data_IF_372171479243
#
_entry.id   IF_372171479243
#
_cell.length_a   1.000
_cell.length_b   1.000
_cell.length_c   1.000
_cell.angle_alpha   90.00
_cell.angle_beta   90.00
_cell.angle_gamma   90.00
#
_symmetry.space_group_name_H-M   'P 1'
#
loop_
_entity.id
_entity.type
_entity.pdbx_description
1 polymer ?
#
# COMPACT_ATOMS: atom_id res chain seq x y z
N UNK A 1 -0.96 -51.12 19.17
CA UNK A 1 -1.85 -50.20 19.39
C UNK A 1 -2.03 -49.75 20.37
N UNK A 2 -1.93 -48.78 21.05
CA UNK A 2 -2.24 -47.79 21.95
C UNK A 2 -1.04 -46.56 21.71
N UNK A 3 -0.83 -45.55 21.30
CA UNK A 3 -0.14 -44.48 21.49
C UNK A 3 -0.46 -43.14 21.14
N UNK A 4 -1.66 -42.87 19.97
CA UNK A 4 -2.22 -42.17 19.52
C UNK A 4 -3.38 -41.73 19.69
N UNK A 5 -4.04 -41.15 21.17
CA UNK A 5 -4.92 -40.70 21.30
C UNK A 5 -4.40 -39.93 22.89
N UNK A 6 -3.29 -39.31 23.23
CA UNK A 6 -2.89 -38.66 24.50
C UNK A 6 -2.42 -37.08 23.26
N UNK A 7 -1.46 -37.51 22.30
CA UNK A 7 -0.81 -36.47 21.93
C UNK A 7 -2.18 -35.25 20.99
N UNK A 8 -3.59 -35.62 20.63
CA UNK A 8 -4.16 -34.82 20.06
C UNK A 8 -5.33 -33.72 20.73
N UNK A 9 -5.21 -34.44 22.28
CA UNK A 9 -6.08 -33.64 23.33
C UNK A 9 -5.02 -32.58 24.19
N UNK A 10 -3.80 -32.47 24.03
CA UNK A 10 -2.61 -31.81 24.56
C UNK A 10 -2.46 -30.35 23.39
N UNK A 11 -2.36 -30.65 22.06
CA UNK A 11 -2.80 -29.86 21.08
C UNK A 11 -4.00 -28.91 21.16
N UNK A 12 -4.72 -29.47 21.30
CA UNK A 12 -6.52 -28.65 21.43
C UNK A 12 -6.31 -27.71 22.94
N UNK A 13 -6.06 -27.88 23.92
CA UNK A 13 -6.25 -26.98 25.25
C UNK A 13 -5.33 -26.33 24.99
N UNK A 14 -4.37 -26.46 24.89
CA UNK A 14 -2.77 -25.10 24.38
C UNK A 14 -3.75 -24.30 23.20
N UNK A 15 -3.91 -24.66 22.41
CA UNK A 15 -5.20 -23.43 21.80
C UNK A 15 -5.77 -22.70 21.88
N UNK A 16 -6.65 -23.75 23.08
CA UNK A 16 -7.71 -22.60 23.03
C UNK A 16 -7.54 -21.56 24.84
N UNK A 17 -6.44 -22.16 25.28
CA UNK A 17 -5.57 -21.20 26.26
C UNK A 17 -4.98 -19.86 25.81
N UNK A 18 -5.08 -19.44 24.25
CA UNK A 18 -3.90 -18.46 23.85
C UNK A 18 -5.07 -17.53 23.24
N UNK A 19 -6.63 -17.93 23.16
CA UNK A 19 -7.60 -17.00 22.51
C UNK A 19 -7.82 -16.10 23.74
N UNK A 20 -7.86 -16.48 25.10
CA UNK A 20 -8.20 -15.55 25.55
C UNK A 20 -7.23 -14.29 25.83
N UNK A 21 -6.20 -14.44 26.10
CA UNK A 21 -4.79 -13.62 26.02
C UNK A 21 -4.64 -12.91 24.99
N UNK A 22 -5.38 -13.04 23.74
CA UNK A 22 -5.10 -12.25 22.50
C UNK A 22 -6.05 -11.55 22.42
N UNK A 23 -7.71 -11.85 22.82
CA UNK A 23 -8.30 -10.94 23.22
C UNK A 23 -8.09 -9.87 24.08
N UNK A 24 -7.62 -10.26 25.11
CA UNK A 24 -7.31 -9.17 26.36
C UNK A 24 -6.28 -8.28 26.03
N UNK A 25 -5.31 -8.54 25.20
CA UNK A 25 -4.21 -7.91 24.80
C UNK A 25 -4.86 -6.83 23.41
N UNK A 26 -6.04 -7.24 22.30
CA UNK A 26 -6.09 -6.32 21.93
C UNK A 26 -7.53 -5.41 22.43
N UNK A 27 -7.70 -5.47 23.39
CA UNK A 27 -8.86 -4.76 23.92
C UNK A 27 -8.03 -3.62 25.00
N UNK A 28 -6.81 -3.95 25.56
CA UNK A 28 -5.83 -3.31 26.07
C UNK A 28 -5.16 -2.57 25.31
N UNK A 29 -4.54 -2.57 23.97
CA UNK A 29 -4.28 -1.85 22.61
C UNK A 29 -4.95 -0.89 22.22
N UNK A 30 -6.96 -1.15 22.28
CA UNK A 30 -7.48 -0.32 21.99
C UNK A 30 -8.25 0.85 22.79
N UNK A 31 -7.83 0.27 24.41
CA UNK A 31 -7.67 1.35 25.42
C UNK A 31 -6.52 2.52 25.65
N UNK A 32 -5.52 1.61 25.11
CA UNK A 32 -4.36 2.63 24.93
C UNK A 32 -4.14 3.62 24.00
N UNK A 33 -4.90 3.32 22.72
CA UNK A 33 -5.01 4.04 21.72
C UNK A 33 -6.07 5.19 21.56
N UNK A 34 -6.90 4.67 22.48
CA UNK A 34 -8.12 5.55 22.66
C UNK A 34 -7.40 7.09 23.22
N UNK A 35 -6.54 6.61 24.86
CA UNK A 35 -6.05 7.63 25.54
C UNK A 35 -4.59 8.51 24.97
N UNK A 36 -4.76 8.53 23.85
CA UNK A 36 -3.51 8.87 22.82
C UNK A 36 -3.67 10.16 21.98
N UNK A 37 -5.66 10.53 22.17
CA UNK A 37 -5.87 11.42 21.00
C UNK A 37 -6.43 12.88 21.70
N UNK A 38 -5.54 13.30 22.10
CA UNK A 38 -5.58 14.84 22.73
C UNK A 38 -4.31 16.13 22.33
N UNK A 39 -3.75 15.99 21.55
CA UNK A 39 -2.80 16.87 21.18
C UNK A 39 -2.79 17.05 19.71
N UNK A 40 -3.98 18.00 19.52
CA UNK A 40 -4.14 18.68 17.88
C UNK A 40 -3.19 20.19 18.13
N UNK A 41 -2.30 20.23 17.29
CA UNK A 41 -1.28 21.28 16.72
C UNK A 41 -2.09 22.63 16.55
N UNK A 42 -1.70 23.73 17.06
CA UNK A 42 -2.15 25.06 16.41
C UNK A 42 -1.38 25.44 14.98
N UNK A 43 -2.22 25.75 14.12
CA UNK A 43 -1.49 25.84 12.50
C UNK A 43 -1.43 27.26 12.67
N UNK A 44 -0.13 27.30 12.79
CA UNK A 44 0.92 28.50 13.02
C UNK A 44 1.04 28.89 11.42
N UNK A 45 1.03 29.96 10.49
CA UNK A 45 1.93 30.34 9.61
C UNK A 45 3.25 30.49 9.54
N UNK A 46 4.41 29.17 9.20
CA UNK A 46 5.25 29.09 9.20
C UNK A 46 5.98 29.01 7.79
N UNK A 47 6.69 29.73 7.60
CA UNK A 47 7.36 29.51 5.99
C UNK A 47 8.12 28.12 6.59
N UNK A 48 7.53 27.42 5.27
CA UNK A 48 8.05 25.59 5.71
C UNK A 48 9.68 25.83 5.82
N UNK A 49 10.75 25.26 6.39
CA UNK A 49 11.99 25.47 6.69
C UNK A 49 12.18 23.88 5.74
N UNK A 50 12.07 23.76 4.50
CA UNK A 50 12.37 23.28 3.65
C UNK A 50 13.63 21.73 4.44
N UNK A 51 13.52 21.00 4.47
CA UNK A 51 14.37 19.75 5.13
C UNK A 51 15.66 20.02 4.38
N UNK A 52 16.85 20.25 5.28
CA UNK A 52 18.07 20.42 4.75
C UNK A 52 18.43 19.53 4.08
N UNK A 53 18.21 17.73 4.12
CA UNK A 53 18.15 17.03 3.12
C UNK A 53 17.40 17.04 1.95
N UNK A 54 16.37 17.89 2.17
CA UNK A 54 15.43 17.95 0.74
C UNK A 54 16.31 18.92 -0.09
N UNK A 55 17.00 19.84 0.15
CA UNK A 55 17.53 20.75 -0.57
C UNK A 55 18.89 20.11 -1.12
N UNK A 56 19.74 19.52 -0.02
CA UNK A 56 20.76 18.81 -0.40
C UNK A 56 20.43 17.65 -1.78
N UNK A 57 19.44 17.28 -1.86
CA UNK A 57 19.00 16.07 -2.80
C UNK A 57 18.59 17.00 -4.30
N UNK A 58 17.75 18.34 -3.64
CA UNK A 58 17.49 18.84 -5.12
C UNK A 58 18.45 19.79 -5.75
N UNK A 59 19.45 20.21 -5.10
CA UNK A 59 20.73 20.65 -5.48
C UNK A 59 21.63 19.33 -6.46
N UNK A 60 21.58 18.50 -5.71
CA UNK A 60 22.14 17.42 -6.29
C UNK A 60 21.62 17.62 -8.03
N UNK A 61 19.73 16.87 -7.73
CA UNK A 61 19.51 16.58 -9.12
C UNK A 61 19.60 17.59 -10.08
N UNK A 62 19.64 19.28 -10.06
CA UNK A 62 19.59 20.08 -10.84
C UNK A 62 21.31 19.89 -11.50
N UNK A 63 22.26 19.52 -10.68
CA UNK A 63 23.76 20.11 -10.94
C UNK A 63 23.92 19.10 -12.65
N UNK A 64 23.60 17.77 -13.35
CA UNK A 64 23.38 17.65 -13.80
C UNK A 64 22.63 16.06 -14.66
N UNK A 65 22.92 16.23 -16.00
CA UNK A 65 21.93 15.75 -16.35
C UNK A 65 21.26 14.18 -16.19
N UNK A 66 20.32 13.88 -16.39
CA UNK A 66 19.96 12.27 -16.31
C UNK A 66 20.52 11.29 -17.17
N UNK A 67 21.20 9.80 -16.66
CA UNK A 67 21.55 9.40 -17.54
C UNK A 67 20.35 8.13 -18.28
N UNK A 68 18.74 8.22 -18.03
CA UNK A 68 17.87 7.81 -18.73
C UNK A 68 16.68 9.34 -19.16
N UNK A 69 16.43 8.78 -20.55
CA UNK A 69 15.33 9.83 -20.98
C UNK A 69 14.12 9.85 -20.07
N UNK A 70 13.77 8.77 -19.55
CA UNK A 70 12.80 7.97 -19.32
C UNK A 70 12.72 7.50 -18.18
N UNK A 71 11.70 7.33 -17.41
CA UNK A 71 11.39 6.45 -16.23
C UNK A 71 10.88 5.33 -17.05
N UNK A 72 11.57 3.81 -16.41
CA UNK A 72 11.04 2.63 -17.32
C UNK A 72 10.23 1.88 -16.02
N UNK A 73 10.47 2.20 -14.63
CA UNK A 73 9.53 1.66 -13.62
C UNK A 73 8.75 1.92 -13.03
N UNK A 74 7.64 1.86 -14.38
CA UNK A 74 6.28 2.92 -14.08
C UNK A 74 5.13 1.63 -13.34
N UNK A 75 5.47 0.34 -13.28
CA UNK A 75 4.66 -0.71 -12.45
C UNK A 75 4.43 -0.60 -11.18
N UNK A 76 5.84 -0.10 -11.12
CA UNK A 76 5.66 0.80 -9.20
C UNK A 76 4.79 1.42 -8.58
N UNK A 77 4.86 2.68 -9.65
CA UNK A 77 4.22 3.84 -9.47
C UNK A 77 2.68 3.38 -9.90
N UNK A 78 2.63 2.88 -10.58
CA UNK A 78 1.06 2.49 -10.75
C UNK A 78 0.56 1.84 -9.97
N UNK A 79 1.29 1.10 -9.15
CA UNK A 79 1.01 -0.35 -7.93
C UNK A 79 0.50 0.78 -7.17
N UNK A 80 1.27 1.98 -6.30
CA UNK A 80 0.79 3.29 -6.05
C UNK A 80 -0.31 3.99 -5.74
N UNK A 81 -0.20 4.25 -7.09
CA UNK A 81 -1.78 4.66 -7.67
C UNK A 81 -2.95 3.45 -7.46
N UNK A 82 -3.03 2.25 -7.32
CA UNK A 82 -4.15 1.38 -7.29
C UNK A 82 -4.26 1.47 -5.68
N UNK A 83 -3.11 1.58 -4.95
CA UNK A 83 -3.48 1.64 -3.39
C UNK A 83 -4.50 2.18 -3.21
N UNK A 84 -4.02 3.32 -3.33
CA UNK A 84 -4.30 4.49 -2.84
C UNK A 84 -5.77 5.14 -3.72
N UNK A 85 -6.01 4.52 -4.57
CA UNK A 85 -7.71 4.19 -5.28
C UNK A 85 -8.40 3.69 -4.45
N UNK A 86 -8.13 2.57 -4.13
CA UNK A 86 -8.62 1.27 -3.51
C UNK A 86 -8.86 1.45 -2.14
N UNK A 87 -7.84 2.39 -1.60
CA UNK A 87 -7.86 3.04 0.27
C UNK A 87 -9.06 3.50 0.14
N UNK A 88 -9.11 4.66 -0.99
CA UNK A 88 -10.16 5.82 -1.03
C UNK A 88 -11.40 5.16 -1.09
N UNK A 89 -11.70 4.21 -1.82
CA UNK A 89 -12.71 3.76 -2.17
C UNK A 89 -13.62 2.59 -1.35
N UNK A 90 -12.81 2.21 -0.70
CA UNK A 90 -12.66 1.15 0.97
C UNK A 90 -12.88 2.20 1.91
N UNK A 91 -12.74 3.44 1.76
CA UNK A 91 -12.83 4.14 3.05
C UNK A 91 -14.65 4.88 2.69
N UNK A 92 -14.70 5.00 1.45
CA UNK A 92 -15.99 5.55 1.33
C UNK A 92 -17.38 4.25 1.71
N UNK A 93 -16.81 3.25 1.11
CA UNK A 93 -17.66 1.94 1.04
C UNK A 93 -17.91 1.33 2.69
N UNK A 94 -16.83 1.43 3.17
CA UNK A 94 -16.86 1.13 4.76
C UNK A 94 -17.77 2.22 5.72
N UNK A 95 -17.86 3.48 5.28
CA UNK A 95 -18.72 4.55 5.52
C UNK A 95 -20.57 4.42 5.09
N UNK A 96 -20.26 3.47 4.20
CA UNK A 96 -21.73 3.57 3.51
C UNK A 96 -22.19 2.62 4.67
N UNK A 97 -21.95 1.35 4.79
CA UNK A 97 -21.72 -0.29 5.25
C UNK A 97 -22.48 0.77 6.74
N UNK A 98 -21.32 1.23 7.13
CA UNK A 98 -21.64 1.97 8.50
C UNK A 98 -23.01 2.67 8.80
N UNK A 99 -23.49 3.45 7.70
CA UNK A 99 -24.43 4.51 7.94
C UNK A 99 -25.71 3.52 7.10
N UNK A 100 -25.76 2.61 7.10
CA UNK A 100 -26.88 1.60 6.38
C UNK A 100 -26.85 0.83 7.84
N UNK A 101 -28.14 0.00 7.69
CA UNK A 101 -29.05 -1.17 8.14
C UNK A 101 -28.48 -2.55 8.00
N UNK A 102 -27.49 -2.46 7.22
CA UNK A 102 -26.28 -4.06 6.59
C UNK A 102 -25.76 -4.57 7.75
N UNK A 103 -26.53 -5.84 8.05
CA UNK A 103 -26.03 -6.64 8.99
C UNK A 103 -25.54 -8.10 8.22
N UNK A 104 -24.67 -7.98 7.06
CA UNK A 104 -23.72 -8.47 6.29
C UNK A 104 -22.63 -8.11 5.87
N UNK A 105 -21.27 -8.05 6.83
CA UNK A 105 -20.58 -7.59 6.74
C UNK A 105 -19.27 -8.19 5.53
N UNK A 106 -19.88 -9.70 5.13
CA UNK A 106 -19.10 -10.69 4.27
C UNK A 106 -18.49 -9.60 3.07
N UNK A 107 -19.61 -8.88 2.54
CA UNK A 107 -18.94 -7.76 1.38
C UNK A 107 -17.82 -6.96 1.55
N UNK A 108 -17.50 -6.20 2.72
CA UNK A 108 -16.92 -4.95 2.96
C UNK A 108 -15.67 -6.00 3.73
N UNK A 109 -15.64 -6.82 4.07
CA UNK A 109 -14.62 -7.94 4.36
C UNK A 109 -13.52 -8.49 3.06
N UNK A 110 -14.27 -9.34 2.00
CA UNK A 110 -13.67 -9.15 0.89
C UNK A 110 -12.83 -8.32 0.44
N UNK A 111 -13.04 -6.82 0.54
CA UNK A 111 -13.02 -5.62 0.31
C UNK A 111 -11.60 -5.37 0.93
N UNK A 112 -11.62 -5.44 1.95
CA UNK A 112 -10.61 -5.28 3.21
C UNK A 112 -9.72 -6.49 2.53
N UNK A 113 -10.07 -7.17 2.68
CA UNK A 113 -8.98 -8.86 2.42
C UNK A 113 -8.07 -8.28 0.92
N UNK A 114 -9.22 -7.87 -0.52
CA UNK A 114 -8.37 -7.47 -1.10
C UNK A 114 -7.08 -6.62 -1.17
N UNK A 115 -7.89 -5.34 -0.37
CA UNK A 115 -7.18 -4.25 -0.67
C UNK A 115 -5.68 -4.53 0.12
N UNK A 116 -5.56 -5.08 1.47
CA UNK A 116 -4.86 -5.15 2.41
C UNK A 116 -3.73 -6.35 1.97
N UNK A 117 -4.33 -7.61 1.87
CA UNK A 117 -3.80 -9.06 1.86
C UNK A 117 -3.29 -9.60 0.23
N UNK A 118 -4.20 -8.54 -0.38
CA UNK A 118 -3.73 -9.37 -1.41
C UNK A 118 -2.97 -7.90 -2.27
N UNK A 119 -3.71 -6.31 -2.43
CA UNK A 119 -2.84 -5.35 -3.52
C UNK A 119 -1.71 -4.96 -2.70
N UNK A 120 -1.86 -4.25 -1.05
CA UNK A 120 -1.35 -3.85 -0.52
C UNK A 120 0.26 -4.74 -0.13
N UNK A 121 0.32 -6.29 0.13
CA UNK A 121 0.87 -6.90 0.37
C UNK A 121 1.64 -7.13 -1.00
N UNK A 122 1.03 -7.19 -2.09
CA UNK A 122 2.11 -7.65 -3.10
C UNK A 122 3.30 -6.11 -3.36
N UNK A 123 2.96 -5.21 -3.08
CA UNK A 123 3.29 -3.84 -3.15
C UNK A 123 4.41 -4.27 -2.35
N UNK A 124 4.67 -3.88 -0.88
CA UNK A 124 5.10 -4.61 0.07
C UNK A 124 6.70 -5.61 -0.21
N UNK A 125 5.94 -6.96 -0.57
CA UNK A 125 6.56 -7.90 -0.76
C UNK A 125 7.41 -7.41 -2.19
N UNK A 126 7.69 -7.12 -2.70
CA UNK A 126 7.59 -6.57 -4.16
C UNK A 126 9.19 -5.42 -3.75
N UNK A 127 8.57 -4.43 -2.41
CA UNK A 127 9.74 -3.42 -2.41
C UNK A 127 10.77 -3.82 -1.10
N UNK A 128 10.09 -4.90 -0.24
CA UNK A 128 11.29 -5.11 0.84
C UNK A 128 12.00 -6.03 0.14
N UNK A 129 11.97 -6.88 -0.68
CA UNK A 129 12.76 -8.06 -1.56
C UNK A 129 13.67 -7.70 -2.39
N UNK A 130 13.05 -6.69 -3.67
CA UNK A 130 13.71 -6.36 -4.98
C UNK A 130 13.82 -4.50 -4.80
N UNK A 131 13.01 -3.94 -4.28
CA UNK A 131 13.30 -2.46 -5.01
C UNK A 131 14.09 -1.64 -3.98
N UNK A 132 13.77 -1.70 -2.74
CA UNK A 132 14.43 -1.07 -1.98
C UNK A 132 16.08 -1.33 -1.31
N UNK A 133 15.95 -2.66 -1.47
CA UNK A 133 17.66 -2.94 -1.66
C UNK A 133 18.48 -2.36 -2.50
N UNK A 134 17.62 -2.52 -3.80
CA UNK A 134 18.38 -2.14 -5.61
C UNK A 134 18.14 -0.38 -5.74
N UNK A 135 17.25 0.15 -4.57
CA UNK A 135 17.52 1.20 -4.47
C UNK A 135 18.54 1.78 -4.02
N UNK A 136 18.56 1.73 -2.71
CA UNK A 136 19.75 1.53 -1.41
C UNK A 136 21.10 1.15 -2.33
N UNK A 137 21.25 0.15 -3.08
CA UNK A 137 22.77 -0.16 -4.25
C UNK A 137 22.65 1.22 -4.86
N UNK A 138 21.99 1.41 -5.81
CA UNK A 138 22.23 2.75 -6.64
C UNK A 138 22.33 3.89 -6.26
N UNK A 139 21.72 4.71 -4.93
CA UNK A 139 21.58 5.85 -4.72
C UNK A 139 23.03 6.28 -3.25
N UNK A 140 23.11 4.83 -2.47
CA UNK A 140 24.24 4.97 -1.32
C UNK A 140 25.82 4.65 -1.81
N UNK A 141 26.18 3.83 -3.03
CA UNK A 141 27.17 2.97 -3.77
C UNK A 141 27.71 4.24 -4.72
N UNK A 142 27.01 4.96 -5.06
CA UNK A 142 27.61 6.16 -6.09
C UNK A 142 28.87 6.45 -6.12
N UNK A 143 29.71 5.96 -6.66
CA UNK A 143 31.54 6.21 -6.73
C UNK A 143 31.70 7.68 -6.80
N UNK A 144 30.06 8.60 -7.55
CA UNK A 144 30.40 9.96 -7.74
C UNK A 144 29.97 11.11 -7.49
N UNK A 145 29.17 10.61 -5.96
CA UNK A 145 28.58 11.38 -5.18
C UNK A 145 29.41 11.87 -3.73
N UNK A 146 28.94 12.99 -3.56
CA UNK A 146 29.57 13.53 -2.42
C UNK A 146 28.82 12.70 -1.23
N UNK A 147 29.93 13.08 -0.26
CA UNK A 147 28.97 11.87 1.10
C UNK A 147 27.99 12.55 1.58
N UNK A 148 28.07 13.77 1.72
CA UNK A 148 26.61 14.71 2.52
C UNK A 148 25.60 14.43 1.13
N UNK A 149 25.65 14.77 0.14
CA UNK A 149 24.62 13.87 -0.62
C UNK A 149 24.25 12.14 -0.81
N UNK A 150 24.79 11.39 -0.07
CA UNK A 150 24.47 9.88 0.19
C UNK A 150 23.86 9.83 1.36
N UNK A 151 24.88 10.92 2.46
CA UNK A 151 23.87 11.21 3.45
C UNK A 151 22.13 11.43 3.67
N UNK A 152 22.01 12.28 3.46
CA UNK A 152 20.81 13.13 2.37
C UNK A 152 19.69 12.14 1.92
N UNK A 153 20.24 10.96 0.40
CA UNK A 153 19.43 9.95 0.46
C UNK A 153 19.35 8.84 1.16
N UNK A 154 19.95 8.62 2.31
CA UNK A 154 20.10 7.67 3.05
C UNK A 154 19.05 7.88 4.24
N UNK A 155 18.98 9.09 4.51
CA UNK A 155 18.19 9.61 5.82
C UNK A 155 16.29 9.82 4.89
N UNK A 156 16.68 10.26 3.86
CA UNK A 156 15.55 10.55 3.03
C UNK A 156 14.22 8.87 2.50
N UNK A 157 15.81 7.68 2.25
CA UNK A 157 14.98 6.41 1.89
C UNK A 157 14.85 5.69 3.22
N UNK A 158 15.29 6.22 4.30
CA UNK A 158 14.60 5.79 5.69
C UNK A 158 13.38 6.57 5.98
N UNK A 159 13.21 7.18 6.07
CA UNK A 159 11.98 8.19 6.37
C UNK A 159 11.04 7.31 5.57
N UNK A 160 10.99 6.82 4.01
CA UNK A 160 10.07 6.62 3.38
C UNK A 160 9.82 4.92 3.85
N UNK A 161 10.74 4.35 4.57
CA UNK A 161 11.36 3.03 4.60
C UNK A 161 9.92 2.88 6.16
N UNK A 162 10.57 3.79 7.11
CA UNK A 162 9.75 3.61 8.22
C UNK A 162 8.32 4.54 7.75
N UNK A 163 7.46 4.93 6.59
CA UNK A 163 5.82 5.29 6.66
C UNK A 163 5.77 3.75 5.88
N UNK A 164 6.19 3.10 4.72
CA UNK A 164 5.91 1.93 4.23
C UNK A 164 5.84 1.38 5.68
N UNK A 165 6.51 1.17 6.46
CA UNK A 165 6.08 -0.02 7.69
C UNK A 165 4.83 0.55 8.63
N UNK A 166 4.75 1.66 8.54
CA UNK A 166 3.60 2.51 9.29
C UNK A 166 2.15 2.01 8.47
N UNK A 167 2.08 2.03 7.03
CA UNK A 167 1.12 1.74 6.17
C UNK A 167 0.84 0.38 6.46
N UNK A 168 1.85 -1.33 6.88
CA UNK A 168 1.64 -2.12 7.06
C UNK A 168 1.52 -2.29 8.25
N UNK A 169 1.36 -1.66 9.23
CA UNK A 169 0.65 -2.05 10.56
C UNK A 169 -0.42 -0.94 10.92
N UNK A 170 -1.05 -0.32 9.90
CA UNK A 170 -2.27 0.11 9.55
C UNK A 170 -3.03 -0.62 9.28
N UNK A 171 -2.74 -1.33 8.34
CA UNK A 171 -3.18 -2.15 7.15
C UNK A 171 -3.83 -3.64 8.28
N UNK A 172 -2.66 -3.81 8.94
CA UNK A 172 -2.55 -4.93 9.92
C UNK A 172 -3.97 -4.81 10.88
N UNK A 173 -4.04 -3.92 11.61
CA UNK A 173 -5.18 -3.24 12.12
C UNK A 173 -6.19 -3.29 11.81
N UNK A 174 -6.51 -2.75 10.33
CA UNK A 174 -7.82 -2.66 9.49
C UNK A 174 -8.15 -3.99 9.28
N UNK A 175 -7.33 -4.90 9.16
CA UNK A 175 -8.33 -6.30 9.33
C UNK A 175 -8.47 -6.80 10.70
N UNK A 176 -7.57 -6.63 11.15
CA UNK A 176 -8.35 -7.25 12.62
C UNK A 176 -9.85 -6.46 13.30
N UNK A 177 -9.62 -5.81 12.95
CA UNK A 177 -11.18 -4.65 13.03
C UNK A 177 -11.96 -5.04 12.23
N UNK A 178 -11.62 -5.34 11.01
CA UNK A 178 -12.78 -6.20 10.32
C UNK A 178 -13.25 -7.67 11.09
N UNK A 179 -12.24 -8.18 10.99
CA UNK A 179 -12.37 -9.55 12.07
C UNK A 179 -13.39 -9.53 12.77
N UNK A 180 -12.99 -8.60 13.99
CA UNK A 180 -13.60 -8.29 15.05
C UNK A 180 -15.44 -7.85 14.77
N UNK A 181 -15.24 -6.86 13.69
CA UNK A 181 -16.78 -6.58 13.16
C UNK A 181 -17.56 -7.62 12.33
N UNK A 182 -17.23 -8.74 12.48
CA UNK A 182 -17.66 -9.89 11.55
C UNK A 182 -18.05 -10.86 12.51
N UNK A 183 -17.75 -10.53 13.97
CA UNK A 183 -18.03 -11.86 14.77
C UNK A 183 -19.06 -11.56 15.59
N UNK A 184 -19.99 -13.10 15.52
CA UNK A 184 -21.45 -12.78 15.25
C UNK A 184 -21.67 -12.30 17.44
N UNK A 185 -20.60 -12.97 18.42
CA UNK A 185 -20.58 -12.07 19.62
C UNK A 185 -20.17 -10.75 20.02
N UNK A 186 -20.24 -10.27 18.90
CA UNK A 186 -19.62 -8.58 19.05
C UNK A 186 -21.10 -7.76 18.54
N UNK A 187 -21.12 -6.91 19.97
CA UNK A 187 -22.10 -6.09 19.95
C UNK A 187 -22.37 -5.22 19.12
N UNK A 188 -23.63 -4.75 19.23
CA UNK A 188 -23.81 -3.41 18.00
C UNK A 188 -22.81 -2.21 18.00
N UNK A 189 -22.27 -1.97 19.46
CA UNK A 189 -21.72 -0.51 19.64
C UNK A 189 -20.40 -1.00 19.04
N UNK A 190 -20.10 -1.92 19.87
CA UNK A 190 -18.28 -2.63 19.50
C UNK A 190 -18.03 -2.57 18.36
N UNK A 191 -19.11 -3.34 17.44
CA UNK A 191 -19.30 -3.37 16.08
C UNK A 191 -19.12 -1.83 15.01
N UNK A 192 -20.01 -1.04 15.53
CA UNK A 192 -19.81 0.32 15.10
C UNK A 192 -18.52 0.81 15.36
N UNK A 193 -17.62 0.54 16.18
CA UNK A 193 -16.44 1.49 16.77
C UNK A 193 -15.43 0.49 16.01
N UNK A 194 -15.94 -0.19 15.58
CA UNK A 194 -14.62 -1.58 14.74
C UNK A 194 -14.73 -0.94 13.12
N UNK A 195 -16.06 -0.63 12.94
CA UNK A 195 -16.13 -0.04 11.38
C UNK A 195 -15.43 1.61 11.46
N UNK A 196 -15.67 2.46 12.30
CA UNK A 196 -15.20 3.94 13.09
C UNK A 196 -13.26 3.76 12.73
N UNK A 197 -13.05 2.83 13.59
CA UNK A 197 -11.72 2.36 13.23
C UNK A 197 -11.28 2.35 11.59
N UNK A 198 -12.14 1.40 10.93
CA UNK A 198 -11.74 0.75 9.58
C UNK A 198 -11.36 1.94 8.95
N UNK A 199 -12.26 2.93 9.05
CA UNK A 199 -12.48 4.22 7.94
C UNK A 199 -11.85 4.84 8.99
N UNK A 200 -11.18 5.03 9.98
CA UNK A 200 -9.91 5.95 10.19
C UNK A 200 -8.65 5.18 9.78
N UNK A 201 -8.44 4.84 9.97
CA UNK A 201 -7.01 3.53 9.52
C UNK A 201 -7.59 3.62 8.38
N UNK A 202 -7.85 2.86 7.32
CA UNK A 202 -8.34 3.49 6.01
C UNK A 202 -7.46 4.59 5.26
N UNK A 203 -8.21 5.69 5.78
CA UNK A 203 -7.93 7.04 5.35
C UNK A 203 -6.27 7.74 5.74
N UNK A 204 -5.62 7.12 7.22
CA UNK A 204 -4.23 7.08 7.14
C UNK A 204 -3.36 6.96 6.31
N UNK A 205 -4.02 5.35 6.40
CA UNK A 205 -3.27 4.55 4.58
C UNK A 205 -3.28 5.36 3.60
N UNK A 206 -4.73 6.17 3.29
CA UNK A 206 -4.69 6.70 1.84
C UNK A 206 -3.28 7.87 1.82
N UNK A 207 -3.63 8.64 3.08
CA UNK A 207 -2.72 9.91 3.24
C UNK A 207 -1.18 9.46 3.21
N UNK A 208 -1.02 8.31 4.06
CA UNK A 208 0.17 7.90 3.87
C UNK A 208 0.78 8.02 2.72
N UNK A 209 0.33 7.02 1.86
CA UNK A 209 0.83 6.17 0.75
C UNK A 209 0.81 7.35 -0.50
N UNK A 210 -0.11 8.48 -0.28
CA UNK A 210 -0.26 9.39 -1.28
C UNK A 210 1.60 10.08 -1.06
N UNK A 211 1.88 10.78 0.21
CA UNK A 211 2.88 11.14 0.66
C UNK A 211 4.27 10.31 0.65
N UNK A 212 4.22 9.44 0.41
CA UNK A 212 4.92 8.53 0.39
C UNK A 212 5.36 8.47 -1.27
N UNK A 213 4.65 8.50 -2.16
CA UNK A 213 4.39 8.78 -3.63
C UNK A 213 4.84 9.76 -3.87
N UNK A 214 4.36 11.31 -3.78
CA UNK A 214 4.94 12.24 -3.71
C UNK A 214 6.65 12.68 -3.75
N UNK A 215 6.81 12.22 -2.27
CA UNK A 215 8.44 11.93 -1.75
C UNK A 215 9.03 11.51 -2.93
N UNK A 216 8.43 10.15 -3.16
CA UNK A 216 9.58 8.94 -4.30
C UNK A 216 9.73 9.92 -5.67
N UNK A 217 8.37 10.64 -6.52
CA UNK A 217 8.03 10.88 -7.30
C UNK A 217 9.00 12.26 -7.58
N UNK A 218 9.16 13.33 -6.28
CA UNK A 218 9.49 14.25 -6.30
C UNK A 218 11.35 14.30 -6.00
N UNK A 219 11.60 13.27 -5.47
CA UNK A 219 13.15 13.15 -4.90
C UNK A 219 14.03 11.68 -5.38
N UNK A 220 13.39 10.33 -5.60
CA UNK A 220 14.16 9.27 -5.50
C UNK A 220 13.84 8.99 -6.88
N UNK A 221 12.72 8.99 -7.72
CA UNK A 221 12.35 8.60 -9.19
C UNK A 221 13.75 9.55 -9.95
N UNK A 222 13.48 10.74 -10.19
CA UNK A 222 14.72 11.63 -10.87
C UNK A 222 15.74 11.03 -10.26
N UNK A 223 16.54 10.77 -8.83
CA UNK A 223 17.97 10.12 -8.57
C UNK A 223 18.19 8.88 -9.31
N UNK A 224 17.06 7.93 -9.49
CA UNK A 224 16.76 6.97 -10.32
C UNK A 224 17.57 6.98 -11.96
N UNK A 225 16.80 7.86 -12.45
CA UNK A 225 17.02 8.58 -13.74
C UNK A 225 18.41 9.01 -13.76
N UNK A 226 18.85 9.64 -12.86
CA UNK A 226 20.34 10.15 -12.81
C UNK A 226 21.41 9.50 -12.99
N UNK A 227 21.27 8.09 -11.83
CA UNK A 227 22.11 7.16 -11.64
C UNK A 227 21.88 6.37 -12.24
N UNK A 228 20.77 5.77 -13.02
CA UNK A 228 20.39 4.27 -13.61
C UNK A 228 20.06 4.30 -15.11
N UNK A 229 21.15 3.98 -16.15
CA UNK A 229 20.93 3.60 -17.82
C UNK A 229 19.57 3.23 -17.38
N UNK A 230 18.59 3.78 -18.65
CA UNK A 230 16.91 3.32 -19.11
C UNK A 230 17.09 1.07 -19.38
N UNK A 231 18.39 1.14 -20.10
CA UNK A 231 18.85 -0.33 -19.79
C UNK A 231 18.79 -1.22 -18.47
N UNK A 232 19.17 -0.77 -17.62
CA UNK A 232 19.16 -1.25 -16.14
C UNK A 232 17.88 -0.98 -15.73
N UNK A 233 17.42 -0.29 -15.80
CA UNK A 233 15.90 0.35 -15.26
C UNK A 233 14.75 -0.90 -15.94
N UNK A 234 15.39 -1.45 -17.55
CA UNK A 234 14.40 -2.35 -17.95
C UNK A 234 14.68 -3.58 -17.66
N UNK A 235 15.84 -4.00 -17.04
CA UNK A 235 16.76 -5.06 -16.83
C UNK A 235 15.94 -5.45 -15.24
N UNK A 236 15.88 -4.61 -14.36
CA UNK A 236 15.14 -4.20 -13.04
C UNK A 236 13.80 -5.03 -13.30
N UNK A 237 12.64 -4.54 -13.99
CA UNK A 237 11.16 -5.06 -14.16
C UNK A 237 11.23 -5.83 -14.40
N UNK A 238 12.07 -6.27 -15.38
CA UNK A 238 11.94 -8.39 -15.77
C UNK A 238 12.32 -8.99 -14.34
N UNK A 239 13.23 -8.75 -13.70
CA UNK A 239 13.38 -8.95 -12.07
C UNK A 239 11.88 -9.22 -11.95
N UNK A 240 11.35 -7.83 -11.29
CA UNK A 240 10.14 -7.63 -10.80
C UNK A 240 8.83 -8.24 -11.19
N UNK A 241 8.96 -8.89 -12.37
CA UNK A 241 7.73 -9.51 -13.16
C UNK A 241 8.18 -11.14 -13.29
N UNK A 242 9.25 -11.21 -12.60
CA UNK A 242 9.51 -12.65 -12.23
C UNK A 242 9.19 -13.06 -10.96
N UNK A 243 9.00 -11.87 -9.89
CA UNK A 243 8.90 -12.36 -8.44
C UNK A 243 7.08 -12.40 -8.60
N UNK A 244 6.57 -11.88 -9.35
CA UNK A 244 5.37 -11.56 -8.74
C UNK A 244 4.84 -12.97 -9.04
N UNK A 245 4.43 -13.65 -10.43
CA UNK A 245 4.29 -14.79 -10.53
C UNK A 245 2.90 -14.48 -11.83
N UNK A 246 2.76 -15.31 -12.66
CA UNK A 246 1.96 -14.87 -13.85
C UNK A 246 0.34 -14.90 -13.17
N UNK A 247 -0.07 -15.23 -12.37
CA UNK A 247 -1.66 -14.98 -11.98
C UNK A 247 -1.74 -13.73 -11.78
N UNK A 248 -0.81 -13.70 -10.07
CA UNK A 248 -0.99 -12.16 -9.26
C UNK A 248 -0.56 -11.05 -10.27
N UNK A 249 -0.02 -10.94 -10.91
CA UNK A 249 0.51 -10.03 -12.11
C UNK A 249 -0.68 -9.76 -13.07
N UNK A 250 -1.43 -10.45 -13.16
CA UNK A 250 -3.38 -10.22 -14.17
C UNK A 250 -3.40 -9.27 -13.24
N UNK A 251 -4.00 -10.02 -11.66
CA UNK A 251 -4.76 -9.10 -11.15
C UNK A 251 -4.23 -7.74 -11.06
N UNK A 252 -2.86 -7.63 -10.27
CA UNK A 252 -1.99 -6.31 -10.03
C UNK A 252 -2.39 -5.71 -11.42
N UNK A 253 -2.66 -5.74 -12.35
CA UNK A 253 -2.74 -4.93 -13.63
C UNK A 253 -3.45 -4.57 -14.54
N UNK A 254 -4.90 -5.41 -13.84
CA UNK A 254 -5.96 -5.26 -13.83
C UNK A 254 -6.49 -3.82 -13.37
N UNK A 255 -5.68 -3.77 -11.56
CA UNK A 255 -5.69 -2.90 -10.51
C UNK A 255 -4.87 -1.00 -11.41
N UNK A 256 -3.42 -1.78 -11.54
CA UNK A 256 -3.03 -0.59 -12.63
C UNK A 256 -3.45 0.04 -13.17
N UNK A 257 -4.51 -0.91 -14.10
CA UNK A 257 -4.81 0.01 -15.19
C UNK A 257 -6.25 0.95 -14.53
N UNK A 258 -7.05 -0.04 -14.08
CA UNK A 258 -7.69 0.89 -13.59
C UNK A 258 -7.47 2.35 -12.54
N UNK A 259 -6.19 2.48 -12.29
CA UNK A 259 -5.82 3.42 -11.61
C UNK A 259 -5.52 4.86 -12.86
N UNK A 260 -4.86 4.08 -13.24
CA UNK A 260 -4.43 5.16 -14.02
C UNK A 260 -5.31 5.63 -15.14
N UNK A 261 -6.33 5.03 -15.26
CA UNK A 261 -7.42 5.27 -15.60
C UNK A 261 -8.45 6.10 -15.51
N UNK A 262 -8.05 6.34 -14.00
CA UNK A 262 -9.39 7.11 -12.57
C UNK A 262 -9.42 8.04 -13.05
N UNK A 263 -10.08 8.81 -13.18
CA UNK A 263 -10.16 10.71 -13.57
C UNK A 263 -9.28 11.38 -12.23
N UNK A 264 -9.83 10.65 -11.14
CA UNK A 264 -9.09 11.26 -9.71
C UNK A 264 -7.91 11.15 -9.60
N UNK A 265 -7.04 10.46 -9.84
CA UNK A 265 -5.59 9.65 -9.42
C UNK A 265 -5.11 9.25 -10.29
N UNK A 266 -5.46 9.36 -11.62
CA UNK A 266 -4.58 8.91 -13.44
C UNK A 266 -4.60 10.30 -13.77
N UNK A 267 -3.54 10.50 -14.81
CA UNK A 267 -3.72 11.67 -15.80
C UNK A 267 -3.11 10.82 -17.62
N UNK A 268 -3.53 11.75 -18.29
CA UNK A 268 -3.33 11.82 -19.62
C UNK A 268 -2.02 11.48 -20.37
N UNK A 269 -1.13 11.76 -19.25
CA UNK A 269 0.67 11.50 -19.14
C UNK A 269 0.40 9.89 -18.58
N UNK A 270 0.25 9.51 -17.25
CA UNK A 270 0.33 8.13 -16.98
C UNK A 270 -0.42 7.30 -17.99
N UNK A 271 -1.53 7.30 -18.61
CA UNK A 271 -2.41 6.82 -19.58
C UNK A 271 -1.53 6.41 -20.84
N UNK A 272 -1.16 7.65 -21.29
CA UNK A 272 0.23 7.62 -22.71
C UNK A 272 1.56 6.29 -22.53
N UNK A 273 1.58 6.38 -20.57
CA UNK A 273 2.93 5.69 -19.92
C UNK A 273 2.82 4.32 -20.44
N UNK A 274 1.29 3.98 -19.51
CA UNK A 274 0.78 2.95 -19.86
C UNK A 274 0.80 1.69 -21.22
N UNK A 275 0.08 2.49 -21.95
CA UNK A 275 0.19 2.20 -23.13
C UNK A 275 1.24 2.32 -24.30
N UNK A 276 1.67 2.71 -23.60
CA UNK A 276 3.47 2.87 -24.37
C UNK A 276 4.70 1.25 -23.70
N UNK A 277 4.44 1.32 -22.13
CA UNK A 277 4.91 0.33 -21.72
C UNK A 277 4.87 -0.59 -21.42
N UNK A 278 3.16 -0.88 -21.33
CA UNK A 278 2.68 -2.63 -21.63
C UNK A 278 2.16 -2.94 -23.00
N UNK A 279 2.87 -4.69 -22.73
CA UNK A 279 2.67 -5.01 -24.12
C UNK A 279 1.10 -5.37 -24.58
N UNK A 280 0.96 -4.96 -26.10
CA UNK A 280 -0.28 -4.51 -26.27
C UNK A 280 -1.37 -6.08 -26.18
N UNK A 281 -0.97 -7.07 -26.27
CA UNK A 281 -1.19 -8.27 -25.56
C UNK A 281 -2.02 -8.68 -24.50
N UNK A 282 -1.17 -7.70 -23.60
CA UNK A 282 -1.73 -7.72 -22.15
C UNK A 282 -3.04 -6.34 -21.91
N UNK A 283 -2.65 -5.53 -22.71
CA UNK A 283 -3.67 -4.74 -22.76
C UNK A 283 -5.00 -5.34 -23.00
N UNK A 284 -5.01 -5.85 -24.19
CA UNK A 284 -6.59 -6.47 -24.76
C UNK A 284 -7.13 -7.68 -23.96
N UNK A 285 -5.81 -8.42 -23.28
CA UNK A 285 -6.83 -9.26 -21.89
C UNK A 285 -7.05 -8.61 -20.95
N UNK A 286 -6.96 -7.55 -20.76
CA UNK A 286 -7.74 -6.38 -19.58
C UNK A 286 -8.58 -6.98 -19.19
N UNK A 287 -9.69 -6.32 -20.28
CA UNK A 287 -11.01 -6.59 -19.63
C UNK A 287 -11.52 -8.15 -19.96
N UNK A 288 -11.38 -8.51 -20.15
CA UNK A 288 -11.68 -10.54 -19.76
C UNK A 288 -10.95 -11.00 -18.30
N UNK A 289 -9.53 -10.44 -18.17
CA UNK A 289 -8.96 -10.61 -16.69
C UNK A 289 -9.96 -9.84 -15.84
N UNK A 290 -10.58 -8.99 -15.80
CA UNK A 290 -11.02 -7.99 -14.75
C UNK A 290 -12.69 -8.65 -14.48
N UNK A 291 -13.23 -9.31 -15.32
CA UNK A 291 -14.44 -9.70 -15.51
C UNK A 291 -14.24 -11.61 -14.89
N UNK A 292 -13.39 -11.99 -14.97
CA UNK A 292 -12.78 -13.50 -14.59
C UNK A 292 -11.97 -13.49 -13.26
N UNK A 293 -11.08 -12.63 -13.00
CA UNK A 293 -10.84 -12.61 -11.56
C UNK A 293 -10.53 -11.37 -10.90
N UNK A 294 -10.90 -10.63 -11.31
CA UNK A 294 -11.18 -8.99 -10.65
C UNK A 294 -12.68 -8.72 -9.85
N UNK A 295 -13.39 -8.73 -10.99
CA UNK A 295 -14.67 -8.26 -10.56
C UNK A 295 -15.82 -9.36 -9.15
N UNK A 296 -15.27 -10.56 -9.55
CA UNK A 296 -15.40 -11.13 -8.31
C UNK A 296 -14.70 -11.19 -6.85
N UNK A 297 -13.69 -10.63 -6.83
CA UNK A 297 -13.48 -10.33 -5.50
C UNK A 297 -13.83 -8.97 -4.83
N UNK A 298 -13.54 -7.76 -6.28
CA UNK A 298 -13.21 -6.22 -6.15
C UNK A 298 -14.82 -5.43 -6.53
N UNK A 299 -15.73 -6.19 -6.98
CA UNK A 299 -16.67 -5.56 -7.90
C UNK A 299 -17.65 -4.64 -6.99
N UNK A 300 -17.30 -4.95 -5.18
CA UNK A 300 -18.08 -4.14 -4.04
C UNK A 300 -17.47 -2.84 -4.05
N UNK A 301 -16.23 -2.78 -4.20
CA UNK A 301 -15.69 -1.45 -4.20
C UNK A 301 -15.83 -0.04 -5.31
N UNK A 302 -16.93 -0.97 -6.58
CA UNK A 302 -17.46 0.00 -7.60
C UNK A 302 -18.82 0.27 -7.36
N UNK A 303 -19.58 0.23 -5.87
CA UNK A 303 -20.92 0.29 -5.53
C UNK A 303 -20.75 1.83 -4.81
N UNK A 304 -19.66 2.23 -5.13
CA UNK A 304 -20.34 3.48 -4.47
C UNK A 304 -21.00 4.73 -5.29
N UNK A 305 -21.87 5.27 -4.57
CA UNK A 305 -22.93 6.06 -4.98
C UNK A 305 -22.24 7.04 -6.21
N UNK A 306 -20.57 7.52 -6.32
CA UNK A 306 -20.38 8.61 -6.73
C UNK A 306 -19.99 8.40 -8.47
N UNK A 307 -20.42 7.03 -8.66
CA UNK A 307 -20.87 6.64 -10.43
C UNK A 307 -21.73 6.47 -10.68
N UNK A 308 -23.08 6.87 -10.26
CA UNK A 308 -23.96 6.18 -11.09
C UNK A 308 -24.67 7.56 -11.36
#
# INVERSE_FOLDING_TARGET
>A
MKFHSILVFSLIWVARSNENSLLQGARNLMQAAVNKQSDEPNICDSTEDIPQNESIIQNYLDSTPSLADKFFIQGWRWHHLSIVRDAKRLNQYASIVKSGDEEDLEPLKKAVDFVFNFNLRGLADIEDKVFFPWLREKLLNSEYESEETKKAFASMIEDVDQDRKRVKDLASKIVSYMDLATENSVDQNMRRDALDNIITNTDAVYNLTNSIKAREDKFLVPALMKNVSSREQKFFNHKVLRSLGILQSRKYLIGMYDAVHDPDYGNEEEQTLFVEQIPLVARMMIGSWRKSLYEPEVGMLDLSPSNS
#
